data_IF_555952209379
#
_entry.id   IF_555952209379
#
_cell.length_a   1.000
_cell.length_b   1.000
_cell.length_c   1.000
_cell.angle_alpha   90.00
_cell.angle_beta   90.00
_cell.angle_gamma   90.00
#
_symmetry.space_group_name_H-M   'P 1'
#
loop_
_entity.id
_entity.type
_entity.pdbx_description
1 polymer ?
#
# COMPACT_ATOMS: atom_id res chain seq x y z
N UNK A 1 11.18 17.46 -9.47
CA UNK A 1 11.12 16.30 -9.29
C UNK A 1 9.94 15.65 -9.14
N UNK A 2 9.77 14.74 -9.69
CA UNK A 2 7.89 13.64 -9.87
C UNK A 2 8.13 12.91 -8.45
N UNK A 3 6.92 13.12 -8.14
CA UNK A 3 6.28 12.55 -6.79
C UNK A 3 5.57 11.54 -7.54
N UNK A 4 6.24 9.89 -7.71
CA UNK A 4 6.00 8.76 -7.76
C UNK A 4 5.13 8.10 -6.67
N UNK A 5 4.85 8.68 -5.57
CA UNK A 5 4.63 7.94 -4.88
C UNK A 5 3.12 7.37 -4.69
N UNK A 6 2.74 6.57 -4.63
CA UNK A 6 1.47 5.44 -4.51
C UNK A 6 0.99 6.23 -2.98
N UNK A 7 0.36 6.44 -2.48
CA UNK A 7 -0.08 6.80 -1.18
C UNK A 7 -0.53 5.48 -0.59
N UNK A 8 0.03 5.46 0.87
CA UNK A 8 -0.06 3.94 1.50
C UNK A 8 -1.76 3.43 1.38
N UNK A 9 -1.99 2.91 0.69
CA UNK A 9 -3.16 2.12 0.80
C UNK A 9 -3.46 1.07 1.93
N UNK A 10 -4.13 0.58 2.10
CA UNK A 10 -4.30 -0.29 3.28
C UNK A 10 -4.06 0.54 4.62
N UNK A 11 -4.07 1.42 4.73
CA UNK A 11 -3.27 2.53 5.53
C UNK A 11 -3.71 2.17 7.02
N UNK A 12 -3.91 1.13 7.24
CA UNK A 12 -4.17 0.23 8.74
C UNK A 12 -4.58 1.44 9.67
N UNK A 13 -5.64 0.76 10.06
CA UNK A 13 -5.86 1.73 10.84
C UNK A 13 -5.57 0.88 12.22
N UNK A 14 -4.81 1.33 12.99
CA UNK A 14 -3.93 0.64 13.76
C UNK A 14 -4.58 0.28 15.19
N UNK A 15 -5.62 1.16 15.61
CA UNK A 15 -6.67 1.34 16.84
C UNK A 15 -7.92 0.62 17.11
N UNK A 16 -7.36 -0.14 16.36
CA UNK A 16 -8.92 -1.17 16.42
C UNK A 16 -8.24 -2.07 17.25
N UNK A 17 -8.55 -2.76 18.56
CA UNK A 17 -8.82 -4.23 18.93
C UNK A 17 -9.74 -5.18 18.58
N UNK A 18 -8.66 -5.99 18.12
CA UNK A 18 -9.92 -7.19 18.04
C UNK A 18 -10.95 -7.40 18.37
N UNK A 19 -12.31 -7.56 18.13
CA UNK A 19 -13.37 -8.22 18.66
C UNK A 19 -13.27 -9.69 18.84
N UNK A 20 -13.50 -9.72 20.50
CA UNK A 20 -12.90 -11.17 21.56
C UNK A 20 -13.57 -12.45 20.40
N UNK A 21 -14.83 -12.28 19.22
CA UNK A 21 -15.74 -12.92 18.76
C UNK A 21 -14.99 -12.88 17.17
N UNK A 22 -14.56 -12.03 16.73
CA UNK A 22 -13.80 -11.95 15.51
C UNK A 22 -13.33 -13.00 15.12
N UNK A 23 -13.44 -13.87 14.26
CA UNK A 23 -11.88 -14.86 13.66
C UNK A 23 -10.85 -14.51 13.27
N UNK A 24 -10.04 -14.91 13.41
CA UNK A 24 -8.57 -14.82 13.26
C UNK A 24 -8.25 -15.26 11.65
N UNK A 25 -8.21 -14.59 10.76
CA UNK A 25 -7.75 -14.83 9.99
C UNK A 25 -6.10 -14.53 9.14
N UNK A 26 -5.80 -15.29 8.88
CA UNK A 26 -3.80 -15.65 8.73
C UNK A 26 -3.92 -14.40 7.22
N UNK A 27 -3.03 -13.57 7.36
CA UNK A 27 -2.55 -12.26 6.25
C UNK A 27 -1.76 -13.16 5.67
N UNK A 28 -2.19 -13.38 4.10
CA UNK A 28 -1.31 -13.70 3.32
C UNK A 28 -0.90 -12.96 2.28
N UNK A 29 0.39 -12.64 1.90
CA UNK A 29 0.68 -11.70 1.09
C UNK A 29 0.49 -11.81 0.02
N UNK A 30 0.27 -10.88 -0.95
CA UNK A 30 0.22 -10.30 -2.46
C UNK A 30 0.64 -11.68 -3.37
N UNK A 31 0.07 -12.62 -4.14
CA UNK A 31 0.54 -13.64 -4.65
C UNK A 31 1.85 -13.67 -5.88
N UNK A 32 2.60 -14.22 -6.02
CA UNK A 32 3.21 -13.80 -6.98
C UNK A 32 2.64 -14.20 -8.52
N UNK A 33 2.35 -13.43 -9.73
CA UNK A 33 1.65 -12.73 -10.31
C UNK A 33 2.97 -13.49 -12.05
N UNK A 34 2.51 -13.23 -13.11
CA UNK A 34 3.85 -13.60 -14.34
C UNK A 34 3.55 -12.49 -14.69
N UNK A 35 5.16 -12.75 -14.37
CA UNK A 35 6.24 -11.38 -14.94
C UNK A 35 6.32 -11.65 -16.36
N UNK A 36 6.22 -9.84 -16.47
CA UNK A 36 6.88 -9.01 -15.88
C UNK A 36 5.88 -8.19 -15.32
N UNK A 37 6.08 -7.45 -13.93
CA UNK A 37 5.37 -6.92 -13.41
C UNK A 37 5.79 -5.90 -12.68
N UNK A 38 5.48 -5.00 -11.89
CA UNK A 38 5.85 -3.81 -11.37
C UNK A 38 5.37 -4.08 -9.60
N UNK A 39 6.41 -3.34 -9.07
CA UNK A 39 6.53 -3.40 -7.84
C UNK A 39 6.96 -1.79 -6.92
N UNK A 40 6.12 -0.81 -6.91
CA UNK A 40 6.21 0.46 -5.85
C UNK A 40 6.36 -0.26 -4.32
N UNK A 41 7.70 0.36 -3.98
CA UNK A 41 8.09 0.18 -2.83
C UNK A 41 8.44 1.78 -1.72
N UNK A 42 7.39 1.78 -1.00
CA UNK A 42 7.20 3.04 -0.51
C UNK A 42 7.46 2.91 0.95
N UNK A 43 8.38 3.60 1.67
CA UNK A 43 8.99 3.58 3.20
C UNK A 43 8.61 4.90 3.33
N UNK A 44 8.45 5.12 4.61
CA UNK A 44 7.71 5.98 5.10
C UNK A 44 7.87 6.29 6.48
N UNK A 45 8.28 7.30 7.35
CA UNK A 45 7.90 7.56 8.92
C UNK A 45 7.00 8.58 9.45
N UNK A 46 5.78 8.04 10.00
CA UNK A 46 4.87 9.33 9.48
C UNK A 46 5.35 10.84 11.33
N UNK A 47 4.90 11.50 10.92
CA UNK A 47 4.52 12.15 11.76
C UNK A 47 3.56 12.07 13.06
N UNK A 48 3.56 12.68 14.33
CA UNK A 48 2.88 12.31 15.06
C UNK A 48 1.49 13.04 14.47
N UNK A 49 0.00 11.98 15.67
CA UNK A 49 -1.12 12.57 15.49
C UNK A 49 -1.40 12.02 13.93
N UNK A 50 -3.03 12.12 13.91
CA UNK A 50 -3.18 11.25 12.57
C UNK A 50 -3.81 12.06 11.42
N UNK A 51 -4.11 13.61 11.68
CA UNK A 51 -4.56 14.82 11.01
C UNK A 51 -4.75 14.32 9.35
N UNK A 52 -5.87 13.12 9.93
CA UNK A 52 -6.81 12.58 8.80
C UNK A 52 -6.17 11.77 7.68
N UNK A 53 -5.06 11.06 8.46
CA UNK A 53 -4.13 10.34 7.30
C UNK A 53 -4.98 9.41 7.00
N UNK A 54 -5.66 8.61 8.38
CA UNK A 54 -6.47 7.29 8.42
C UNK A 54 -7.77 6.89 7.32
N UNK A 55 -8.38 8.19 7.66
CA UNK A 55 -9.23 8.43 6.57
C UNK A 55 -8.97 8.21 4.91
N UNK A 56 -8.24 9.39 4.96
CA UNK A 56 -7.42 9.36 3.51
C UNK A 56 -6.79 8.21 2.98
N UNK A 57 -6.29 6.98 3.89
CA UNK A 57 -5.61 5.50 3.17
C UNK A 57 -6.75 5.14 2.92
N UNK A 58 -7.53 4.80 4.05
CA UNK A 58 -8.61 4.10 3.15
C UNK A 58 -9.45 4.35 2.24
N UNK A 59 -9.57 6.22 1.81
CA UNK A 59 -10.39 6.27 0.73
C UNK A 59 -9.04 5.86 -0.75
N UNK A 60 -7.64 5.75 -0.68
CA UNK A 60 -6.61 5.54 -0.91
C UNK A 60 -6.51 3.81 -1.99
N UNK A 61 -7.31 3.36 -0.51
CA UNK A 61 -7.06 1.99 -0.37
C UNK A 61 -7.96 1.56 -1.59
N UNK A 62 -9.32 1.87 -1.41
CA UNK A 62 -10.43 2.10 -2.54
C UNK A 62 -10.47 2.39 -3.56
N UNK A 63 -9.88 3.37 -4.16
CA UNK A 63 -9.63 4.32 -5.76
C UNK A 63 -8.46 3.08 -6.16
N UNK A 64 -7.63 2.71 -5.58
CA UNK A 64 -6.82 1.94 -6.40
C UNK A 64 -6.99 0.55 -6.69
N UNK A 65 -7.94 0.24 -5.95
CA UNK A 65 -8.17 -1.25 -6.34
C UNK A 65 -9.38 -1.20 -8.08
N UNK A 66 -9.55 0.32 -8.37
CA UNK A 66 -10.71 0.62 -9.79
C UNK A 66 -9.68 1.00 -11.15
N UNK A 67 -8.04 1.19 -10.22
CA UNK A 67 -6.96 1.01 -11.57
C UNK A 67 -6.89 -0.08 -12.72
N UNK A 68 -6.90 0.12 -13.81
CA UNK A 68 -6.70 -1.26 -14.30
C UNK A 68 -5.60 -1.67 -14.36
N UNK A 69 -4.79 -2.71 -14.00
CA UNK A 69 -3.22 -3.34 -13.99
C UNK A 69 -3.58 -3.64 -12.72
N UNK A 70 -3.93 -2.65 -11.56
CA UNK A 70 -3.76 -2.39 -9.93
C UNK A 70 -3.45 -4.30 -9.50
N UNK A 71 -2.76 -4.91 -9.20
CA UNK A 71 -2.44 -6.29 -8.95
C UNK A 71 -2.44 -6.65 -7.24
N UNK A 72 -2.63 -5.83 -6.42
CA UNK A 72 -2.19 -5.97 -4.88
C UNK A 72 -1.73 -5.29 -3.76
N UNK A 73 -1.69 -4.94 -2.70
CA UNK A 73 -0.84 -4.47 -1.90
C UNK A 73 -0.76 -5.11 -0.55
N UNK A 74 0.49 -5.22 0.06
CA UNK A 74 1.10 -5.39 1.10
C UNK A 74 1.54 -4.27 1.69
N UNK A 75 1.66 -4.74 2.90
CA UNK A 75 1.34 -3.29 3.85
C UNK A 75 2.37 -3.76 5.67
N UNK A 76 2.80 -2.77 5.95
CA UNK A 76 3.02 -3.23 7.42
C UNK A 76 3.83 -1.85 8.37
N UNK A 77 3.42 -1.40 9.33
CA UNK A 77 3.69 -0.42 9.80
C UNK A 77 4.37 -0.37 11.42
N UNK A 78 5.00 -0.49 12.15
CA UNK A 78 5.62 -0.36 13.17
C UNK A 78 5.15 1.17 13.83
N UNK A 79 4.72 1.21 14.93
CA UNK A 79 4.02 2.10 15.53
C UNK A 79 5.57 2.98 16.15
N UNK A 80 5.99 4.25 15.67
CA UNK A 80 6.86 5.35 15.63
C UNK A 80 7.98 4.92 15.36
N UNK A 81 7.70 3.59 14.03
CA UNK A 81 9.00 3.47 13.48
C UNK A 81 8.57 3.16 11.98
N UNK A 82 9.11 3.19 11.39
CA UNK A 82 9.05 2.95 9.82
C UNK A 82 7.62 2.16 8.90
N UNK A 83 7.00 2.76 8.03
CA UNK A 83 6.05 1.87 7.59
C UNK A 83 6.61 1.31 6.19
N UNK A 84 6.55 0.24 5.83
CA UNK A 84 6.56 -0.33 4.17
C UNK A 84 5.12 -0.55 3.68
N UNK A 85 5.27 -0.02 2.70
CA UNK A 85 4.40 -0.45 1.92
C UNK A 85 4.57 -1.07 0.19
N UNK A 86 4.26 -2.26 -0.52
CA UNK A 86 4.37 -2.03 -1.29
C UNK A 86 3.02 -2.94 -2.56
N UNK A 87 3.02 -2.10 -3.36
CA UNK A 87 2.02 -1.88 -4.15
C UNK A 87 2.44 -3.02 -5.72
N UNK A 88 1.61 -3.55 -5.86
CA UNK A 88 1.96 -4.36 -7.26
C UNK A 88 0.97 -4.14 -8.52
N UNK A 89 1.64 -3.43 -9.83
CA UNK A 89 0.79 -2.54 -11.10
C UNK A 89 1.24 -3.94 -12.00
N UNK A 90 0.37 -4.26 -12.93
CA UNK A 90 0.86 -4.81 -14.27
C UNK A 90 1.59 -3.85 -15.06
N UNK A 91 1.65 -2.89 -15.00
CA UNK A 91 2.85 -2.12 -15.90
C UNK A 91 3.02 -1.18 -15.68
N UNK A 92 3.73 -0.15 -16.34
CA UNK A 92 4.02 1.33 -16.01
C UNK A 92 2.86 2.21 -16.27
N UNK A 93 2.04 1.70 -17.23
CA UNK A 93 0.57 2.92 -17.50
C UNK A 93 -0.24 2.86 -16.37
N UNK A 94 -0.43 1.69 -15.62
CA UNK A 94 -1.13 1.60 -14.45
C UNK A 94 -0.77 2.28 -13.68
N UNK A 95 1.01 2.83 -12.90
CA UNK A 95 1.51 3.43 -11.82
C UNK A 95 1.40 4.94 -12.39
N UNK A 96 1.35 4.99 -13.71
CA UNK A 96 0.94 6.46 -13.98
C UNK A 96 -0.05 7.07 -14.00
N UNK A 97 -1.09 6.25 -14.18
CA UNK A 97 -2.59 6.41 -14.29
C UNK A 97 -2.75 6.43 -12.55
N UNK A 98 -2.33 5.83 -11.85
CA UNK A 98 -2.77 5.91 -10.03
C UNK A 98 -2.09 7.08 -9.86
N UNK A 99 -0.84 7.66 -10.23
CA UNK A 99 0.08 8.57 -9.76
C UNK A 99 -0.93 9.87 -10.46
N UNK A 100 -1.62 9.81 -10.93
CA UNK A 100 -2.11 11.31 -11.67
C UNK A 100 -3.32 11.53 -11.31
N UNK A 101 -3.96 10.71 -10.71
CA UNK A 101 -5.51 10.40 -10.10
C UNK A 101 -5.53 11.46 -9.40
N UNK A 102 -6.09 12.19 -9.28
CA UNK A 102 -6.57 13.92 -8.49
C UNK A 102 -6.63 13.81 -7.04
N UNK A 103 -7.35 12.63 -6.92
CA UNK A 103 -7.78 12.54 -5.17
C UNK A 103 -6.13 11.88 -4.84
N UNK A 104 -5.29 10.86 -5.60
CA UNK A 104 -4.02 10.61 -4.86
C UNK A 104 -3.15 11.94 -4.74
N UNK A 105 -3.28 12.59 -5.93
CA UNK A 105 -2.27 13.51 -6.20
C UNK A 105 -2.51 14.77 -4.77
N UNK A 106 -3.96 14.70 -4.21
CA UNK A 106 -4.26 15.57 -3.34
C UNK A 106 -3.45 14.75 -1.81
N UNK A 107 -3.72 13.88 -1.95
CA UNK A 107 -2.84 12.63 -1.02
C UNK A 107 -1.65 13.22 -1.00
N UNK A 108 -0.84 12.98 -2.18
CA UNK A 108 0.36 13.32 -2.23
C UNK A 108 0.87 14.71 -1.55
N UNK A 109 0.49 15.64 -2.24
CA UNK A 109 0.66 17.11 -1.17
C UNK A 109 0.43 16.82 0.59
N UNK A 110 -0.92 16.64 0.75
CA UNK A 110 -0.89 16.17 2.22
C UNK A 110 0.02 15.20 2.89
N UNK A 111 0.48 14.48 2.60
CA UNK A 111 1.51 13.86 2.79
C UNK A 111 2.64 14.67 3.28
N UNK A 112 3.25 15.27 2.13
CA UNK A 112 4.13 15.93 2.09
C UNK A 112 4.07 17.28 3.17
N UNK A 113 2.95 17.87 3.33
CA UNK A 113 2.55 19.05 3.83
C UNK A 113 2.62 18.01 5.69
N UNK A 114 1.85 16.99 5.89
CA UNK A 114 1.37 17.31 7.08
C UNK A 114 1.79 15.69 7.42
N UNK A 115 1.94 14.45 6.53
CA UNK A 115 1.95 13.59 7.68
C UNK A 115 3.13 12.57 7.37
N UNK A 116 3.82 12.69 7.04
CA UNK A 116 5.01 11.92 6.46
C UNK A 116 6.61 12.99 7.38
N UNK A 117 7.46 12.69 8.47
CA UNK A 117 8.41 12.91 8.14
C UNK A 117 9.77 12.71 7.33
N UNK A 118 9.52 11.87 6.90
CA UNK A 118 10.45 11.44 5.30
C UNK A 118 9.93 10.18 4.87
N UNK A 119 10.17 10.13 3.69
CA UNK A 119 9.65 8.78 2.54
C UNK A 119 10.59 9.20 1.86
N UNK A 120 10.73 8.10 0.90
CA UNK A 120 11.39 7.43 0.25
C UNK A 120 10.60 6.12 -1.11
N UNK A 121 10.60 6.20 -2.27
CA UNK A 121 9.68 5.60 -3.50
C UNK A 121 10.58 4.55 -4.06
N UNK A 122 10.36 3.28 -4.58
CA UNK A 122 10.88 3.15 -5.77
C UNK A 122 9.85 2.45 -6.41
N UNK A 123 10.07 2.26 -7.62
CA UNK A 123 9.80 1.56 -8.83
C UNK A 123 10.36 0.48 -9.32
N UNK A 124 10.06 -0.69 -9.18
CA UNK A 124 11.41 -1.73 -9.70
C UNK A 124 10.20 -2.28 -10.33
N UNK A 125 10.92 -3.55 -11.79
CA UNK A 125 10.75 -4.37 -12.40
C UNK A 125 10.94 -5.53 -11.76
N UNK A 126 9.51 -6.21 -11.52
CA UNK A 126 9.61 -7.74 -10.91
C UNK A 126 9.59 -8.79 -12.32
N UNK A 127 10.92 -9.31 -12.30
CA UNK A 127 11.66 -9.96 -13.30
C UNK A 127 11.57 -11.50 -13.01
N UNK A 128 11.05 -11.96 -11.99
CA UNK A 128 10.64 -13.52 -11.35
C UNK A 128 10.13 -13.75 -10.32
N UNK A 129 9.46 -14.15 -9.49
CA UNK A 129 8.41 -14.32 -8.83
C UNK A 129 8.10 -15.93 -8.51
N UNK A 130 7.49 -15.82 -7.10
CA UNK A 130 7.07 -17.27 -6.73
C UNK A 130 6.67 -17.37 -5.27
N UNK A 131 5.37 -17.70 -5.14
CA UNK A 131 4.49 -17.96 -3.64
C UNK A 131 4.31 -19.25 -3.37
N UNK A 132 4.24 -19.15 -1.84
CA UNK A 132 3.72 -20.40 -1.61
C UNK A 132 2.88 -20.08 -0.13
N UNK A 133 1.97 -21.07 -0.49
CA UNK A 133 0.98 -21.18 0.70
C UNK A 133 0.97 -22.10 1.65
N UNK A 134 1.01 -22.58 2.50
CA UNK A 134 0.67 -23.69 2.88
C UNK A 134 -0.87 -24.11 2.93
N UNK A 135 -1.03 -25.02 2.38
CA UNK A 135 -2.24 -26.45 2.78
C UNK A 135 -2.97 -26.31 4.21
N UNK A 136 -4.18 -25.78 4.28
CA UNK A 136 -5.12 -25.72 5.70
C UNK A 136 -6.03 -26.61 5.62
N UNK A 137 -6.08 -28.03 6.43
CA UNK A 137 -7.21 -28.68 6.96
C UNK A 137 -8.32 -27.75 6.73
N UNK A 138 -9.63 -28.58 6.29
CA UNK A 138 -10.47 -27.69 7.05
C UNK A 138 -11.54 -28.93 7.60
N UNK A 139 -11.75 -28.31 8.39
CA UNK A 139 -12.78 -29.44 9.55
C UNK A 139 -13.87 -29.30 9.20
#
# INVERSE_FOLDING_TARGET
>A
MSDHRVAPAGGASPGGTPSASAPVSVPVPVPAHEPPYYAVVFTSVRTEGDNGYGETAERMEELVKEIPGFLGVDMARTPGGLGITVSYFRDLDAIEEWRSHLEHRAAQQNGRAHWYESYSLHVTKVERSHSFERARERD
#
